data_IF_749394187257
#
_entry.id   IF_749394187257
#
_cell.length_a   1.000
_cell.length_b   1.000
_cell.length_c   1.000
_cell.angle_alpha   90.00
_cell.angle_beta   90.00
_cell.angle_gamma   90.00
#
_symmetry.space_group_name_H-M   'P 1'
#
loop_
_entity.id
_entity.type
_entity.pdbx_description
1 polymer ?
#
# COMPACT_ATOMS: atom_id res chain seq x y z
N UNK A 1 4.67 -16.76 -4.35
CA UNK A 1 4.58 -17.11 -2.91
C UNK A 1 5.21 -16.86 -1.98
N UNK A 2 6.76 -17.62 -2.06
CA UNK A 2 7.23 -17.15 -0.44
C UNK A 2 6.97 -15.60 0.19
N UNK A 3 7.55 -15.17 -1.16
CA UNK A 3 7.44 -13.65 -1.50
C UNK A 3 6.59 -12.62 -0.46
N UNK A 4 4.99 -13.41 -1.10
CA UNK A 4 3.84 -13.04 -1.10
C UNK A 4 3.38 -13.31 0.71
N UNK A 5 3.93 -14.70 1.07
CA UNK A 5 3.63 -14.99 2.45
C UNK A 5 4.63 -14.00 3.39
N UNK A 6 5.98 -13.57 2.95
CA UNK A 6 7.04 -13.08 3.84
C UNK A 6 6.82 -11.35 4.16
N UNK A 7 5.69 -11.08 3.16
CA UNK A 7 5.28 -9.76 2.72
C UNK A 7 3.83 -9.73 3.85
N UNK A 8 3.09 -10.57 3.68
CA UNK A 8 1.76 -10.57 4.94
C UNK A 8 2.19 -10.73 6.56
N UNK A 9 3.57 -11.46 6.73
CA UNK A 9 3.66 -11.59 7.99
C UNK A 9 4.34 -10.60 8.12
N UNK A 10 5.36 -9.52 7.19
CA UNK A 10 5.41 -8.05 7.60
C UNK A 10 4.73 -7.17 7.86
N UNK A 11 3.40 -7.39 6.82
CA UNK A 11 2.48 -6.42 7.44
C UNK A 11 1.77 -6.54 9.01
N UNK A 12 1.64 -7.96 9.74
CA UNK A 12 0.97 -8.32 10.75
C UNK A 12 1.95 -7.39 11.65
N UNK A 13 2.94 -7.97 11.29
CA UNK A 13 4.41 -7.38 12.46
C UNK A 13 4.37 -5.44 11.86
N UNK A 14 3.75 -5.08 11.37
CA UNK A 14 3.93 -3.67 11.40
C UNK A 14 3.28 -2.73 12.07
N UNK A 15 1.79 -3.29 11.71
CA UNK A 15 0.86 -3.00 12.91
C UNK A 15 0.90 -2.67 14.41
N UNK A 16 1.64 -3.73 15.14
CA UNK A 16 2.03 -3.99 16.45
C UNK A 16 3.61 -2.82 16.20
N UNK A 17 4.07 -2.77 15.58
CA UNK A 17 5.42 -1.48 15.62
C UNK A 17 5.09 -0.58 15.77
N UNK A 18 3.77 -0.06 14.49
CA UNK A 18 2.77 1.28 14.92
C UNK A 18 2.20 1.52 16.15
N UNK A 19 1.49 0.85 16.75
CA UNK A 19 1.08 0.41 18.11
C UNK A 19 1.78 1.04 19.09
N UNK A 20 3.29 0.50 19.00
CA UNK A 20 4.38 0.26 19.80
C UNK A 20 4.60 1.62 19.69
N UNK A 21 4.63 2.68 18.54
CA UNK A 21 6.06 3.68 18.35
C UNK A 21 5.09 4.83 18.79
N UNK A 22 3.42 4.73 18.55
CA UNK A 22 2.61 6.00 18.81
C UNK A 22 2.13 5.84 20.51
N UNK A 23 2.82 4.32 21.20
CA UNK A 23 2.20 4.34 22.38
C UNK A 23 4.12 5.29 23.07
N UNK A 24 4.98 4.73 22.71
CA UNK A 24 5.91 5.54 23.31
C UNK A 24 5.66 7.05 22.78
N UNK A 25 5.89 7.48 21.52
CA UNK A 25 5.42 8.93 21.61
C UNK A 25 4.59 9.52 22.61
N UNK A 26 3.69 8.79 22.91
CA UNK A 26 2.38 9.42 23.94
C UNK A 26 2.84 9.11 25.47
N UNK A 27 4.06 8.39 25.69
CA UNK A 27 4.57 7.68 26.97
C UNK A 27 3.50 7.14 27.74
N UNK A 28 3.25 5.90 26.94
CA UNK A 28 2.44 4.95 27.55
C UNK A 28 2.93 3.88 26.77
N UNK A 29 2.86 2.85 27.38
CA UNK A 29 3.57 1.50 27.15
C UNK A 29 2.45 0.70 25.87
N UNK A 30 2.52 0.44 24.71
CA UNK A 30 1.98 0.00 23.45
C UNK A 30 1.60 -1.65 24.41
N UNK A 31 1.10 -2.68 23.96
CA UNK A 31 0.50 -3.80 23.55
C UNK A 31 1.31 -4.53 23.87
N UNK A 32 1.91 -5.09 25.50
CA UNK A 32 2.97 -6.03 26.39
C UNK A 32 2.44 -7.20 26.21
N UNK A 33 1.12 -7.77 26.85
CA UNK A 33 0.44 -8.21 27.46
C UNK A 33 0.03 -9.89 27.03
N UNK A 34 0.16 -9.37 25.31
CA UNK A 34 -0.03 -11.18 24.56
C UNK A 34 0.86 -11.48 24.20
N UNK A 35 1.84 -12.56 25.09
CA UNK A 35 2.66 -13.05 24.81
C UNK A 35 4.38 -12.57 25.04
N UNK A 36 5.53 -12.52 24.89
CA UNK A 36 6.63 -12.11 25.09
C UNK A 36 6.41 -10.64 24.61
N UNK A 37 6.74 -9.30 25.35
CA UNK A 37 6.45 -8.33 25.43
C UNK A 37 5.48 -7.82 23.94
N UNK A 38 4.26 -8.69 24.17
CA UNK A 38 3.14 -8.79 22.75
C UNK A 38 3.57 -8.83 21.44
N UNK A 39 4.55 -9.74 20.91
CA UNK A 39 4.69 -10.32 19.74
C UNK A 39 3.72 -11.00 19.43
N UNK A 40 3.20 -11.61 19.98
CA UNK A 40 1.78 -12.58 19.54
C UNK A 40 0.40 -11.49 19.04
N UNK A 41 0.15 -10.42 19.33
CA UNK A 41 -0.42 -9.56 19.03
C UNK A 41 -1.14 -9.42 17.97
N UNK A 42 -0.43 -9.46 16.79
CA UNK A 42 -0.78 -9.53 15.52
C UNK A 42 -1.94 -10.84 15.18
N UNK A 43 -0.95 -11.69 15.92
CA UNK A 43 -1.94 -13.28 15.60
C UNK A 43 -3.19 -13.35 16.35
N UNK A 44 -3.28 -12.68 17.60
CA UNK A 44 -4.36 -12.86 18.51
C UNK A 44 -5.10 -11.67 17.96
N UNK A 45 -5.07 -10.82 17.23
CA UNK A 45 -5.88 -10.15 16.59
C UNK A 45 -6.63 -10.58 14.92
N UNK A 46 -5.88 -11.36 13.99
CA UNK A 46 -6.08 -12.43 13.46
C UNK A 46 -7.40 -13.57 13.85
N UNK A 47 -7.36 -14.34 14.61
CA UNK A 47 -7.94 -15.19 15.26
C UNK A 47 -9.24 -14.30 16.06
N UNK A 48 -9.48 -13.39 16.43
CA UNK A 48 -10.34 -12.61 16.92
C UNK A 48 -11.19 -12.13 16.00
N UNK A 49 -10.61 -12.15 14.85
CA UNK A 49 -12.04 -11.55 13.58
C UNK A 49 -12.22 -13.55 13.08
N UNK A 50 -11.07 -13.87 12.95
CA UNK A 50 -11.97 -15.28 12.21
C UNK A 50 -13.39 -15.85 12.99
N UNK A 51 -13.32 -15.75 14.51
CA UNK A 51 -14.19 -16.28 15.42
C UNK A 51 -15.06 -15.42 15.08
N UNK A 52 -15.12 -14.18 14.63
CA UNK A 52 -16.81 -13.13 14.53
C UNK A 52 -17.67 -13.38 13.91
N UNK A 53 -19.06 -13.93 13.87
CA UNK A 53 -20.02 -14.26 12.84
C UNK A 53 -19.75 -12.82 12.13
N UNK A 54 -20.06 -13.47 10.61
CA UNK A 54 -20.08 -12.28 9.27
C UNK A 54 -21.92 -11.81 9.28
N UNK A 55 -22.14 -10.57 9.81
CA UNK A 55 -23.02 -10.20 9.64
C UNK A 55 -23.40 -9.36 8.33
N UNK A 56 -24.74 -10.21 7.74
CA UNK A 56 -24.97 -9.72 6.44
C UNK A 56 -25.68 -8.59 6.46
N UNK A 57 -25.91 -7.43 5.79
CA UNK A 57 -27.34 -6.55 6.27
C UNK A 57 -27.99 -6.99 4.34
N UNK A 58 -29.35 -7.05 4.40
CA UNK A 58 -30.09 -7.49 3.68
C UNK A 58 -30.21 -6.27 1.94
N UNK A 59 -29.56 -5.34 2.59
CA UNK A 59 -29.34 -3.97 1.58
C UNK A 59 -28.11 -4.23 0.66
N UNK A 60 -27.10 -5.11 0.98
CA UNK A 60 -25.77 -4.94 0.06
C UNK A 60 -26.09 -5.67 -0.53
N UNK A 61 -24.94 -5.69 -1.75
CA UNK A 61 -24.85 -6.65 -2.73
C UNK A 61 -23.41 -7.31 -2.08
N UNK A 62 -24.11 -8.90 -2.15
CA UNK A 62 -22.91 -9.73 -1.42
C UNK A 62 -22.08 -10.01 -2.24
N UNK A 63 -22.21 -9.83 -3.31
CA UNK A 63 -21.19 -10.72 -4.50
C UNK A 63 -19.81 -9.55 -4.64
N UNK A 64 -20.48 -7.91 -4.51
CA UNK A 64 -19.30 -7.17 -4.81
C UNK A 64 -18.87 -6.69 -3.02
N UNK A 65 -19.71 -6.79 -2.21
CA UNK A 65 -18.88 -6.62 -0.90
C UNK A 65 -17.77 -7.76 -0.90
N UNK A 66 -17.78 -9.14 -0.80
CA UNK A 66 -16.52 -10.29 -0.47
C UNK A 66 -15.42 -9.87 -1.91
N UNK A 67 -15.58 -9.86 -2.98
CA UNK A 67 -14.99 -9.75 -3.92
C UNK A 67 -14.25 -8.54 -4.24
N UNK A 68 -14.91 -7.61 -3.97
CA UNK A 68 -13.83 -6.26 -3.79
C UNK A 68 -12.58 -5.90 -2.81
N UNK A 69 -12.70 -6.38 -1.53
CA UNK A 69 -11.70 -6.23 -1.07
C UNK A 69 -10.16 -7.13 -1.15
N UNK A 70 -11.05 -8.84 -1.66
CA UNK A 70 -9.98 -9.46 -1.89
C UNK A 70 -9.32 -8.69 -3.25
N UNK A 71 -9.93 -8.56 -4.17
CA UNK A 71 -9.25 -7.43 -5.71
C UNK A 71 -8.62 -6.10 -5.15
N UNK A 72 -8.77 -5.77 -4.23
CA UNK A 72 -7.77 -4.98 -3.88
C UNK A 72 -6.67 -4.92 -3.10
N UNK A 73 -6.62 -6.02 -2.43
CA UNK A 73 -5.04 -6.80 -1.79
C UNK A 73 -4.39 -7.24 -2.98
N UNK A 74 -4.97 -8.18 -4.13
CA UNK A 74 -4.49 -8.80 -5.00
C UNK A 74 -3.66 -7.79 -5.71
N UNK A 75 -4.18 -6.72 -6.27
CA UNK A 75 -3.14 -5.91 -7.00
C UNK A 75 -2.41 -4.87 -5.85
N UNK A 76 -2.42 -4.78 -4.78
CA UNK A 76 -1.52 -4.89 -3.55
C UNK A 76 -0.28 -5.73 -3.42
N UNK A 77 -0.41 -6.71 -4.03
CA UNK A 77 0.15 -8.20 -4.23
C UNK A 77 1.19 -8.14 -5.36
N UNK A 78 -0.02 -7.67 -6.82
CA UNK A 78 0.92 -7.95 -7.91
C UNK A 78 1.72 -6.68 -7.92
N UNK A 79 1.53 -5.39 -7.18
CA UNK A 79 2.52 -4.45 -6.89
C UNK A 79 4.20 -4.94 -6.68
N UNK A 80 3.74 -6.06 -6.23
CA UNK A 80 5.46 -6.11 -5.29
C UNK A 80 6.34 -6.54 -6.33
N UNK A 81 6.15 -7.96 -7.11
CA UNK A 81 7.16 -8.27 -8.10
C UNK A 81 7.39 -7.40 -8.93
N UNK A 82 7.31 -5.95 -9.07
CA UNK A 82 7.34 -4.97 -9.86
C UNK A 82 8.70 -4.29 -9.40
N UNK A 83 8.51 -4.31 -7.69
CA UNK A 83 9.60 -4.02 -7.17
C UNK A 83 11.23 -4.69 -7.41
N UNK A 84 12.42 -4.35 -7.15
CA UNK A 84 13.96 -4.61 -7.53
C UNK A 84 13.93 -5.07 -6.23
N UNK A 85 14.74 -6.44 -5.83
CA UNK A 85 15.33 -6.99 -4.42
C UNK A 85 16.20 -7.08 -4.68
N UNK A 86 17.38 -6.39 -4.30
CA UNK A 86 18.94 -6.41 -4.31
C UNK A 86 18.84 -6.45 -6.06
N UNK A 87 19.52 -7.30 -7.15
CA UNK A 87 19.84 -6.83 -8.14
C UNK A 87 19.10 -7.25 -9.19
N UNK A 88 17.81 -8.01 -8.95
CA UNK A 88 17.12 -8.20 -10.29
C UNK A 88 15.36 -8.25 -9.71
N UNK A 89 14.38 -7.75 -10.34
CA UNK A 89 13.02 -7.65 -9.93
C UNK A 89 12.64 -9.31 -10.38
N UNK A 90 11.94 -9.56 -10.04
CA UNK A 90 11.03 -11.00 -10.24
C UNK A 90 10.61 -11.24 -11.64
N UNK A 91 9.57 -9.91 -12.34
CA UNK A 91 9.11 -9.64 -13.29
C UNK A 91 10.37 -8.54 -13.84
N UNK A 92 11.07 -9.02 -15.37
CA UNK A 92 11.96 -8.17 -15.91
C UNK A 92 10.89 -7.06 -17.11
N UNK A 93 10.02 -6.00 -16.77
CA UNK A 93 9.64 -5.62 -17.76
C UNK A 93 10.50 -4.03 -18.19
N UNK A 94 10.91 -3.54 -19.24
CA UNK A 94 11.68 -3.32 -19.80
C UNK A 94 10.92 -1.60 -19.28
N UNK A 95 9.08 -1.91 -18.85
CA UNK A 95 8.97 -0.12 -18.54
C UNK A 95 8.13 -0.82 -16.98
N UNK A 96 8.94 -1.34 -16.30
CA UNK A 96 8.50 -1.39 -14.76
C UNK A 96 7.99 -0.35 -14.33
N UNK A 97 8.19 1.01 -14.56
CA UNK A 97 7.69 2.20 -13.80
C UNK A 97 6.55 2.30 -14.30
N UNK A 98 6.27 2.26 -15.39
CA UNK A 98 4.81 2.80 -16.01
C UNK A 98 3.65 1.51 -15.95
N UNK A 99 4.10 0.60 -15.41
CA UNK A 99 3.46 -0.83 -15.37
C UNK A 99 2.70 -0.55 -13.72
N UNK A 100 3.77 -0.09 -12.83
CA UNK A 100 3.62 0.64 -11.48
C UNK A 100 2.22 1.49 -11.37
N UNK A 101 2.43 2.26 -12.30
CA UNK A 101 1.42 3.56 -12.49
C UNK A 101 0.10 2.99 -13.09
N UNK A 102 -0.21 1.77 -13.78
CA UNK A 102 -1.33 0.94 -14.37
C UNK A 102 -1.82 0.38 -13.23
N UNK A 103 -1.22 -0.07 -12.33
CA UNK A 103 -1.56 -0.67 -11.33
C UNK A 103 -2.38 0.01 -9.99
N UNK A 104 -1.30 1.29 -9.86
CA UNK A 104 -1.79 2.20 -8.91
C UNK A 104 -3.26 2.63 -8.95
N UNK A 105 -3.03 3.37 -10.40
CA UNK A 105 -4.37 4.00 -11.03
C UNK A 105 -5.74 2.87 -10.75
N UNK A 106 -5.49 1.58 -11.41
CA UNK A 106 -6.42 0.44 -10.91
C UNK A 106 -6.83 0.11 -9.44
N UNK A 107 -6.02 0.65 -8.37
CA UNK A 107 -6.18 0.27 -6.94
C UNK A 107 -7.72 1.62 -7.11
N UNK A 108 -8.05 2.71 -7.06
CA UNK A 108 -8.54 3.51 -6.75
C UNK A 108 -10.02 3.14 -7.44
N UNK A 109 -10.42 2.56 -8.38
CA UNK A 109 -11.29 1.81 -9.06
C UNK A 109 -11.86 1.00 -7.80
N UNK A 110 -11.12 0.34 -7.28
CA UNK A 110 -11.64 -1.06 -5.99
C UNK A 110 -12.50 -0.61 -4.63
N UNK A 111 -11.68 0.90 -4.26
CA UNK A 111 -12.50 1.91 -3.35
C UNK A 111 -13.36 2.24 -3.53
N UNK A 112 -13.77 2.79 -4.79
CA UNK A 112 -15.29 3.26 -5.10
C UNK A 112 -16.09 1.63 -5.02
N UNK A 113 -15.48 0.84 -5.89
CA UNK A 113 -16.54 -0.68 -5.67
C UNK A 113 -17.23 -0.71 -4.17
N UNK A 114 -16.06 -0.93 -3.35
CA UNK A 114 -16.56 -1.30 -1.64
C UNK A 114 -17.58 0.01 -1.93
N UNK A 115 -17.19 1.19 -1.57
CA UNK A 115 -18.45 2.22 -1.03
C UNK A 115 -19.62 1.74 -2.03
N UNK A 116 -19.94 1.30 -3.12
CA UNK A 116 -20.89 1.33 -3.75
C UNK A 116 -21.58 -0.22 -3.63
N UNK A 117 -21.07 -0.91 -3.35
CA UNK A 117 -21.49 -2.32 -2.67
C UNK A 117 -22.41 -2.44 -1.54
N UNK A 118 -22.08 -1.31 -0.78
CA UNK A 118 -23.19 -1.15 0.36
C UNK A 118 -24.71 -0.49 0.52
N UNK A 119 -24.51 0.24 -0.77
CA UNK A 119 -25.96 0.82 -1.17
C UNK A 119 -26.18 1.95 -0.09
N UNK A 120 -25.37 2.25 0.87
CA UNK A 120 -25.66 3.78 1.79
C UNK A 120 -25.50 4.72 1.45
N UNK A 121 -25.93 5.83 1.69
CA UNK A 121 -25.38 7.17 0.92
C UNK A 121 -24.16 7.64 2.16
N UNK A 122 -24.20 7.32 2.73
CA UNK A 122 -22.94 7.95 3.63
C UNK A 122 -22.08 7.17 3.29
N UNK A 123 -21.45 5.70 3.01
CA UNK A 123 -20.75 5.17 2.62
C UNK A 123 -20.50 5.30 1.33
N UNK A 124 -21.21 5.40 0.51
CA UNK A 124 -21.36 6.03 -1.12
C UNK A 124 -20.52 7.44 -1.18
N UNK A 125 -20.94 8.23 -0.17
CA UNK A 125 -20.20 9.71 -0.04
C UNK A 125 -19.11 9.75 0.21
N UNK A 126 -18.67 9.32 1.46
CA UNK A 126 -17.35 8.84 2.27
C UNK A 126 -16.28 8.08 0.44
N UNK A 127 -16.74 7.02 -0.40
CA UNK A 127 -15.85 6.61 -1.11
C UNK A 127 -15.52 7.58 -2.74
N UNK A 128 -16.68 8.50 -2.37
CA UNK A 128 -16.63 9.40 -3.61
C UNK A 128 -14.79 10.38 -2.96
N UNK A 129 -15.29 10.89 -1.84
CA UNK A 129 -14.31 11.72 -1.20
C UNK A 129 -12.65 10.88 -1.14
N UNK A 130 -12.52 9.97 -0.46
CA UNK A 130 -11.46 9.28 -0.91
C UNK A 130 -10.79 8.88 -2.03
N UNK A 131 -11.54 8.73 -3.39
CA UNK A 131 -11.23 8.41 -4.24
C UNK A 131 -10.89 9.95 -5.31
N UNK A 132 -11.45 11.06 -4.70
CA UNK A 132 -11.23 12.26 -5.26
C UNK A 132 -9.81 11.99 -4.71
N UNK A 133 -9.59 12.38 -3.05
CA UNK A 133 -8.66 12.59 -2.88
C UNK A 133 -7.10 11.74 -2.82
N UNK A 134 -7.39 10.42 -3.50
CA UNK A 134 -6.37 9.73 -4.13
C UNK A 134 -5.91 10.23 -4.99
N UNK A 135 -6.81 10.39 -6.17
CA UNK A 135 -6.27 10.98 -7.93
C UNK A 135 -5.76 12.35 -7.61
N UNK A 136 -6.40 13.35 -6.51
CA UNK A 136 -5.22 14.27 -6.48
C UNK A 136 -4.03 14.02 -5.90
N UNK A 137 -3.34 13.30 -5.22
CA UNK A 137 -2.28 13.22 -4.93
C UNK A 137 -1.72 12.00 -6.04
N UNK A 138 -1.95 10.93 -6.67
CA UNK A 138 -1.28 10.63 -7.96
C UNK A 138 -0.93 10.90 -8.86
N UNK A 139 -1.76 12.83 -9.39
CA UNK A 139 -0.92 13.60 -10.65
C UNK A 139 0.34 14.28 -9.70
N UNK A 140 0.47 14.57 -8.72
CA UNK A 140 1.95 15.44 -8.30
C UNK A 140 2.68 13.80 -8.25
N UNK A 141 2.61 12.85 -7.64
CA UNK A 141 3.40 11.87 -7.61
C UNK A 141 3.65 11.30 -8.79
N UNK A 142 3.14 11.44 -9.83
CA UNK A 142 3.90 10.75 -11.04
C UNK A 142 4.21 11.97 -11.77
N UNK A 143 4.03 13.13 -11.24
CA UNK A 143 5.01 14.14 -12.07
C UNK A 143 6.51 14.30 -11.28
N UNK A 144 6.33 14.35 -9.93
CA UNK A 144 7.80 13.86 -9.18
C UNK A 144 8.81 12.49 -10.15
N UNK A 145 7.78 11.51 -10.60
CA UNK A 145 8.50 10.44 -10.84
C UNK A 145 8.98 10.44 -12.34
N UNK A 146 8.12 11.29 -13.04
CA UNK A 146 8.41 11.47 -14.34
C UNK A 146 9.87 12.27 -14.44
N UNK A 147 10.28 13.11 -13.21
CA UNK A 147 11.59 14.15 -13.32
C UNK A 147 12.64 13.05 -12.83
N UNK A 148 12.64 11.89 -12.12
CA UNK A 148 13.36 11.08 -11.71
C UNK A 148 13.47 10.01 -13.44
N UNK A 149 12.92 9.68 -13.87
CA UNK A 149 12.58 8.90 -15.21
C UNK A 149 13.63 10.10 -15.73
N UNK A 150 13.43 10.96 -16.28
CA UNK A 150 14.22 11.89 -16.65
C UNK A 150 16.15 12.61 -16.22
N UNK A 151 16.11 12.31 -15.09
CA UNK A 151 17.37 12.09 -14.73
C UNK A 151 18.00 10.63 -14.98
N UNK A 152 17.00 9.70 -15.15
CA UNK A 152 17.79 8.32 -15.07
C UNK A 152 18.02 7.81 -16.66
N UNK A 153 17.17 8.74 -17.57
CA UNK A 153 16.96 8.11 -19.13
C UNK A 153 16.45 7.21 -19.00
N UNK A 154 15.52 6.26 -18.37
CA UNK A 154 15.18 4.96 -18.62
C UNK A 154 13.97 4.85 -17.83
N UNK A 155 13.45 3.98 -17.90
CA UNK A 155 11.61 3.75 -16.96
C UNK A 155 11.66 2.17 -16.67
N UNK A 156 13.27 2.05 -16.75
CA UNK A 156 13.44 0.68 -15.78
C UNK A 156 14.29 0.83 -13.97
N UNK A 157 13.51 0.08 -13.08
CA UNK A 157 14.18 0.12 -12.20
C UNK A 157 15.71 -0.36 -11.77
N UNK A 158 16.26 -1.16 -12.45
CA UNK A 158 17.81 -1.64 -12.44
C UNK A 158 18.45 -0.35 -12.79
N UNK A 159 18.23 0.60 -14.13
CA UNK A 159 19.00 1.04 -14.64
C UNK A 159 18.60 2.66 -13.75
N UNK A 160 17.34 2.94 -12.56
CA UNK A 160 17.09 3.68 -11.84
C UNK A 160 18.33 3.74 -11.27
N UNK A 161 18.57 2.06 -10.47
CA UNK A 161 19.39 2.33 -9.19
C UNK A 161 20.84 2.29 -9.74
N UNK A 162 21.41 1.71 -11.15
CA UNK A 162 22.63 2.23 -11.57
C UNK A 162 22.97 3.46 -11.89
N UNK A 163 22.24 4.66 -12.21
CA UNK A 163 22.38 5.66 -12.21
C UNK A 163 22.75 7.03 -10.75
N UNK A 164 21.92 6.49 -9.89
CA UNK A 164 22.56 6.07 -7.95
C UNK A 164 23.37 6.29 -7.49
N UNK A 165 24.59 5.06 -8.34
CA UNK A 165 25.74 4.69 -7.49
C UNK A 165 27.04 6.14 -7.67
N UNK A 166 26.42 7.08 -8.10
CA UNK A 166 27.25 7.76 -8.24
C UNK A 166 27.08 9.30 -7.46
N UNK A 167 25.72 9.65 -7.16
CA UNK A 167 25.34 10.65 -6.63
C UNK A 167 23.62 9.70 -6.61
N UNK A 168 23.67 9.83 -4.93
CA UNK A 168 21.97 9.48 -4.53
C UNK A 168 20.76 10.59 -4.78
N UNK A 169 19.92 10.54 -6.04
CA UNK A 169 18.61 11.25 -6.28
C UNK A 169 18.61 12.26 -4.89
N UNK A 170 18.18 11.23 -3.63
CA UNK A 170 17.81 12.32 -2.48
C UNK A 170 18.84 13.80 -2.22
N UNK A 171 20.20 13.66 -2.33
CA UNK A 171 21.30 14.87 -2.25
C UNK A 171 20.67 15.87 -2.99
N UNK A 172 20.86 15.74 -4.39
CA UNK A 172 20.30 16.44 -5.50
C UNK A 172 18.87 17.18 -5.54
N UNK A 173 18.01 16.33 -4.96
CA UNK A 173 16.31 17.10 -5.13
C UNK A 173 15.87 16.62 -3.78
N UNK A 174 16.61 17.15 -2.98
CA UNK A 174 15.71 17.08 -1.19
C UNK A 174 14.10 17.96 -1.25
N UNK A 175 14.16 18.80 -2.21
CA UNK A 175 12.90 19.61 -1.77
C UNK A 175 11.65 18.44 -3.00
N UNK A 176 11.95 17.83 -3.67
CA UNK A 176 11.24 16.77 -4.73
C UNK A 176 11.07 16.13 -3.76
N UNK A 177 11.95 15.29 -2.65
CA UNK A 177 11.95 14.04 -1.96
C UNK A 177 10.56 14.81 -0.79
N UNK A 178 10.46 16.14 -0.05
CA UNK A 178 9.79 16.51 0.68
C UNK A 178 8.65 16.55 -0.42
N UNK A 179 8.18 16.78 -1.14
CA UNK A 179 6.77 16.74 -1.76
C UNK A 179 6.28 15.94 -2.18
N UNK A 180 7.24 14.63 -2.34
CA UNK A 180 7.28 13.28 -2.18
C UNK A 180 6.26 12.87 -1.59
N UNK A 181 6.97 12.83 0.08
CA UNK A 181 6.63 12.57 1.17
C UNK A 181 5.40 13.18 1.77
N UNK A 182 5.03 14.15 1.52
CA UNK A 182 3.45 14.65 1.36
C UNK A 182 2.28 14.43 0.53
N UNK A 183 2.94 14.12 -0.60
CA UNK A 183 1.68 13.27 -2.16
C UNK A 183 1.15 12.25 -1.41
#
# INVERSE_FOLDING_TARGET
IMISLSILISVAFYTLLERKILSYIQIRKGPNKVGMMGILQPFSDAIKLFNKNLLSLESMNFTLSFMTPFMSLFISLCMIPIMMYNYSTLIDIKHNLLMFFILSSMSVYFILLIGWSTNSKYCHLGSIRSVAQMISYEVPFFMIILFLVLLSQSYSFTQMEETQYMLYFFFGNMLLFMMWLSS
#
